data_IF_018635125208
#
_entry.id   IF_018635125208
#
_cell.length_a   1.000
_cell.length_b   1.000
_cell.length_c   1.000
_cell.angle_alpha   90.00
_cell.angle_beta   90.00
_cell.angle_gamma   90.00
#
_symmetry.space_group_name_H-M   'P 1'
#
loop_
_entity.id
_entity.type
_entity.pdbx_description
1 polymer ?
#
# COMPACT_ATOMS: atom_id res chain seq x y z
N UNK A 1 -14.05 25.07 1.25
CA UNK A 1 -12.53 23.65 0.28
C UNK A 1 -12.98 22.10 1.06
N UNK A 2 -14.06 21.53 0.57
CA UNK A 2 -14.26 20.16 1.09
C UNK A 2 -12.77 19.24 0.81
N UNK A 3 -12.12 19.05 1.79
CA UNK A 3 -11.32 17.84 1.93
C UNK A 3 -11.74 16.56 1.57
N UNK A 4 -11.80 16.69 0.36
CA UNK A 4 -11.97 15.07 -0.31
C UNK A 4 -10.88 14.04 0.09
N UNK A 5 -11.78 13.31 0.99
CA UNK A 5 -11.24 11.88 2.13
C UNK A 5 -10.06 11.63 0.34
N UNK A 6 -8.26 11.35 1.10
CA UNK A 6 -7.32 10.72 0.85
C UNK A 6 -7.85 8.99 0.42
N UNK A 7 -7.83 8.45 -0.31
CA UNK A 7 -8.02 7.15 0.18
C UNK A 7 -6.57 6.51 0.79
N UNK A 8 -6.04 6.75 1.44
CA UNK A 8 -4.96 6.49 2.30
C UNK A 8 -5.15 7.32 3.72
N UNK A 9 -5.59 7.79 3.63
CA UNK A 9 -6.63 8.79 5.11
C UNK A 9 -6.20 7.93 6.39
N UNK A 10 -6.67 6.36 5.85
CA UNK A 10 -7.25 5.73 7.26
C UNK A 10 -5.79 4.77 7.52
N UNK A 11 -4.88 5.16 6.38
CA UNK A 11 -3.49 4.21 7.22
C UNK A 11 -1.91 5.86 7.38
N UNK A 12 -0.91 5.16 8.17
CA UNK A 12 0.17 6.10 8.54
C UNK A 12 1.38 5.45 8.27
N UNK A 13 2.53 6.58 8.29
CA UNK A 13 3.72 6.14 8.26
C UNK A 13 4.05 5.34 9.59
N UNK A 14 4.70 3.92 9.15
CA UNK A 14 5.09 2.48 10.27
C UNK A 14 4.05 2.01 10.54
N UNK A 15 2.72 1.83 9.51
CA UNK A 15 1.82 0.77 9.57
C UNK A 15 2.55 -0.25 8.68
N UNK A 16 2.23 -1.66 9.58
CA UNK A 16 1.99 -2.89 8.89
C UNK A 16 0.58 -3.12 8.18
N UNK A 17 1.52 -3.36 6.89
CA UNK A 17 0.21 -3.65 5.48
C UNK A 17 0.12 -4.63 5.15
N UNK A 18 -0.27 -5.46 4.67
CA UNK A 18 -0.73 -6.70 3.59
C UNK A 18 -1.49 -5.53 2.26
N UNK A 19 -1.06 -5.87 0.93
CA UNK A 19 -1.57 -5.20 -0.28
C UNK A 19 -2.17 -6.98 -1.03
N UNK A 20 -3.43 -6.39 -1.36
CA UNK A 20 -3.79 -7.44 -2.34
C UNK A 20 -4.68 -6.92 -3.51
N UNK A 21 -3.56 -7.24 -4.83
CA UNK A 21 -3.67 -7.05 -6.01
C UNK A 21 -5.37 -7.57 -6.93
N UNK A 22 -5.84 -6.26 -7.17
CA UNK A 22 -6.97 -6.14 -7.62
C UNK A 22 -6.83 -7.28 -9.12
N UNK A 23 -5.49 -7.39 -9.64
CA UNK A 23 -5.53 -8.03 -10.95
C UNK A 23 -4.03 -8.79 -11.01
N UNK A 24 -4.13 -10.00 -11.77
CA UNK A 24 -2.95 -10.81 -11.48
C UNK A 24 -1.55 -10.05 -12.19
N UNK A 25 -0.83 -10.32 -11.11
CA UNK A 25 0.60 -10.06 -11.75
C UNK A 25 0.97 -10.99 -12.53
N UNK A 26 1.72 -10.37 -13.73
CA UNK A 26 2.13 -10.86 -14.60
C UNK A 26 3.26 -9.82 -15.07
N UNK A 27 4.84 -10.68 -15.60
CA UNK A 27 6.12 -9.96 -16.41
C UNK A 27 6.48 -9.58 -15.25
N UNK A 28 7.10 -8.10 -15.55
CA UNK A 28 7.66 -6.89 -14.64
C UNK A 28 7.13 -6.98 -13.36
N UNK A 29 5.91 -6.88 -12.96
CA UNK A 29 4.63 -6.85 -12.33
C UNK A 29 4.89 -7.84 -10.89
N UNK A 30 5.31 -9.08 -11.16
CA UNK A 30 5.57 -10.43 -10.06
C UNK A 30 7.05 -9.99 -9.02
N UNK A 31 7.29 -8.68 -8.94
CA UNK A 31 8.23 -8.12 -8.30
C UNK A 31 7.48 -7.46 -7.20
N UNK A 32 6.38 -6.93 -7.67
CA UNK A 32 5.42 -6.26 -6.43
C UNK A 32 5.08 -7.02 -5.29
N UNK A 33 5.45 -6.02 -4.23
CA UNK A 33 5.35 -6.56 -3.03
C UNK A 33 4.00 -6.99 -2.54
N UNK A 34 3.63 -8.19 -1.36
CA UNK A 34 2.30 -8.16 -1.23
C UNK A 34 1.87 -7.41 0.67
N UNK A 35 3.19 -7.38 0.85
CA UNK A 35 3.05 -6.74 2.30
C UNK A 35 4.23 -5.62 2.32
N UNK A 36 4.76 -5.03 3.54
CA UNK A 36 5.73 -4.20 4.39
C UNK A 36 5.35 -2.90 5.33
N UNK A 37 5.93 -2.25 5.52
CA UNK A 37 5.95 -1.29 6.41
C UNK A 37 5.39 0.09 5.66
N UNK A 38 4.68 1.28 5.91
CA UNK A 38 4.75 2.29 5.05
C UNK A 38 5.56 2.72 5.35
N UNK A 39 6.12 3.77 4.38
CA UNK A 39 7.48 4.45 4.50
C UNK A 39 7.24 5.97 4.37
N UNK A 40 5.71 6.29 3.65
CA UNK A 40 5.80 7.55 2.61
C UNK A 40 3.98 7.76 2.46
N UNK A 41 3.50 8.68 2.59
CA UNK A 41 1.83 8.52 2.10
C UNK A 41 2.31 10.02 1.86
N UNK A 42 1.43 9.67 0.38
CA UNK A 42 1.43 11.43 -0.76
C UNK A 42 -0.14 11.11 -1.06
N UNK A 43 -0.56 12.47 -1.72
CA UNK A 43 -1.81 12.40 -2.20
C UNK A 43 -2.19 11.49 -3.70
N UNK A 44 -0.98 10.93 -4.16
CA UNK A 44 -0.98 10.56 -5.25
C UNK A 44 -0.67 8.41 -5.46
N UNK A 45 0.10 8.42 -4.22
CA UNK A 45 0.99 6.88 -3.51
C UNK A 45 1.05 6.73 -2.50
N UNK A 46 1.02 5.52 -2.10
CA UNK A 46 1.89 5.35 -0.69
C UNK A 46 3.35 4.83 -1.35
N UNK A 47 4.21 5.17 -0.47
CA UNK A 47 5.43 3.88 -0.71
C UNK A 47 5.26 2.82 0.42
N UNK A 48 5.70 1.60 0.24
CA UNK A 48 5.66 0.47 0.70
C UNK A 48 7.39 -0.42 1.05
N UNK A 49 8.11 -0.34 2.09
CA UNK A 49 9.00 -0.85 2.28
C UNK A 49 8.58 -2.48 2.88
N UNK A 50 9.07 -3.32 1.60
CA UNK A 50 9.06 -4.90 1.88
C UNK A 50 9.68 -5.52 3.58
N UNK A 51 9.81 -6.47 3.93
CA UNK A 51 10.79 -6.95 4.53
C UNK A 51 12.52 -7.54 3.78
N UNK A 52 11.95 -7.38 2.84
CA UNK A 52 13.17 -7.64 1.82
C UNK A 52 14.12 -6.00 1.48
N UNK A 53 13.84 -5.13 2.34
CA UNK A 53 14.49 -4.09 2.04
C UNK A 53 14.41 -3.12 0.89
N UNK A 54 13.76 -3.66 -0.08
CA UNK A 54 13.32 -3.28 -1.47
C UNK A 54 11.65 -2.26 -1.21
N UNK A 55 11.36 -1.25 -1.72
CA UNK A 55 10.14 -0.20 -1.51
C UNK A 55 9.50 -0.42 -2.99
N UNK A 56 7.99 -0.94 -2.68
CA UNK A 56 7.48 -0.84 -3.84
C UNK A 56 5.53 0.52 -3.98
N UNK A 57 5.40 0.48 -4.93
CA UNK A 57 4.14 2.08 -4.87
C UNK A 57 3.16 1.62 -5.06
N UNK A 58 1.88 1.80 -3.90
CA UNK A 58 0.64 1.18 -4.77
C UNK A 58 0.12 3.29 -5.09
N UNK A 59 -0.39 2.85 -6.28
CA UNK A 59 -1.09 4.46 -6.70
C UNK A 59 -2.67 4.60 -6.85
N UNK A 60 -2.62 5.42 -7.00
CA UNK A 60 -4.79 5.31 -7.28
C UNK A 60 -5.03 4.74 -8.51
N UNK A 61 -4.57 4.39 -9.17
CA UNK A 61 -4.42 3.53 -10.55
C UNK A 61 -4.63 2.05 -10.00
N UNK A 62 -3.73 1.91 -9.36
CA UNK A 62 -3.78 0.08 -8.70
C UNK A 62 -5.27 -0.07 -7.55
N UNK A 63 -5.68 0.95 -7.05
CA UNK A 63 -6.77 1.54 -6.05
C UNK A 63 -7.89 1.14 -6.89
N UNK A 64 -8.05 1.96 -7.68
CA UNK A 64 -8.76 2.01 -9.30
C UNK A 64 -9.13 0.07 -9.98
N UNK A 65 -8.27 -0.51 -9.90
CA UNK A 65 -8.05 -1.77 -10.58
C UNK A 65 -8.70 -2.61 -9.47
N UNK A 66 -9.12 -2.50 -8.00
CA UNK A 66 -9.21 -3.13 -6.93
C UNK A 66 -8.59 -3.74 -5.82
N UNK A 67 -7.34 -3.04 -6.14
CA UNK A 67 -5.91 -3.11 -5.37
C UNK A 67 -6.64 -2.72 -3.61
N UNK A 68 -6.62 -3.07 -2.91
CA UNK A 68 -6.74 -3.23 -1.80
C UNK A 68 -5.94 -3.07 -0.68
N UNK A 69 -5.18 -2.03 0.55
CA UNK A 69 -4.34 -1.92 1.16
C UNK A 69 -5.11 -2.38 2.84
N UNK A 70 -4.62 -3.54 3.31
CA UNK A 70 -5.06 -4.02 5.16
C UNK A 70 -4.15 -3.45 5.78
N UNK A 71 -4.33 -3.23 6.79
CA UNK A 71 -3.64 -2.94 8.07
C UNK A 71 -3.65 -4.34 8.72
N UNK A 72 -2.50 -4.49 9.06
CA UNK A 72 -1.97 -6.15 9.73
C UNK A 72 -1.66 -5.44 10.88
N UNK A 73 -2.74 -5.90 12.02
CA UNK A 73 -3.36 -5.41 13.39
C UNK A 73 -1.64 -5.75 14.59
N UNK A 74 -1.13 -5.05 14.76
CA UNK A 74 -0.06 -5.68 15.50
C UNK A 74 -0.90 -5.96 16.65
N UNK A 75 -0.49 -7.26 16.86
CA UNK A 75 -0.87 -7.77 18.30
C UNK A 75 -0.52 -7.00 20.15
N UNK A 76 -1.05 -6.65 20.25
CA UNK A 76 -0.59 -6.21 21.60
C UNK A 76 0.12 -7.08 22.34
N UNK A 77 1.30 -6.58 22.62
CA UNK A 77 2.37 -7.50 23.35
C UNK A 77 2.02 -7.43 24.95
#
# INVERSE_FOLDING_TARGET
MELKKNIFDSLSIGDKVKVEWGFRLHGSKECYGKEGVVEQITPSFIAIRTRAGYVFCVNYYHIRMGTAIKKKASRAA
#
